data_IF_057181658954
#
_entry.id   IF_057181658954
#
_cell.length_a   1.000
_cell.length_b   1.000
_cell.length_c   1.000
_cell.angle_alpha   90.00
_cell.angle_beta   90.00
_cell.angle_gamma   90.00
#
_symmetry.space_group_name_H-M   'P 1'
#
loop_
_entity.id
_entity.type
_entity.pdbx_description
1 polymer ?
#
# COMPACT_ATOMS: atom_id res chain seq x y z
N UNK A 1 -10.17 38.21 83.67
CA UNK A 1 -9.72 37.47 83.14
C UNK A 1 -10.58 37.92 81.74
N UNK A 2 -9.63 38.75 81.10
CA UNK A 2 -10.38 38.78 79.47
C UNK A 2 -9.62 37.82 78.41
N UNK A 3 -10.24 36.83 77.78
CA UNK A 3 -9.49 35.88 76.89
C UNK A 3 -8.90 36.83 75.28
N UNK A 4 -7.79 36.66 75.05
CA UNK A 4 -7.55 37.22 73.37
C UNK A 4 -7.97 35.82 72.44
N UNK A 5 -8.59 36.14 71.52
CA UNK A 5 -9.25 35.15 70.52
C UNK A 5 -8.14 35.85 68.94
N UNK A 6 -7.27 35.28 68.58
CA UNK A 6 -6.92 35.31 67.33
C UNK A 6 -7.14 34.28 66.24
N UNK A 7 -8.35 35.03 65.78
CA UNK A 7 -8.50 34.72 64.14
C UNK A 7 -7.69 34.19 63.13
N UNK A 8 -7.16 32.83 63.05
CA UNK A 8 -6.11 32.55 62.04
C UNK A 8 -7.46 31.91 60.73
N UNK A 9 -7.00 32.99 59.42
CA UNK A 9 -7.55 32.96 58.14
C UNK A 9 -6.93 31.45 57.27
N UNK A 10 -7.78 30.73 57.41
CA UNK A 10 -7.74 29.78 56.27
C UNK A 10 -8.27 30.11 55.06
N UNK A 11 -6.88 30.67 54.25
CA UNK A 11 -6.76 30.62 52.70
C UNK A 11 -7.12 29.52 51.84
N UNK A 12 -8.72 28.95 51.23
CA UNK A 12 -8.59 28.21 50.71
C UNK A 12 -8.09 28.29 49.09
N UNK A 13 -6.93 27.37 48.66
CA UNK A 13 -6.64 27.47 47.00
C UNK A 13 -7.33 26.32 46.26
N UNK A 14 -8.14 26.88 45.56
CA UNK A 14 -8.51 25.52 44.82
C UNK A 14 -7.38 25.41 43.70
N UNK A 15 -7.04 24.11 43.91
CA UNK A 15 -6.04 23.55 42.62
C UNK A 15 -7.16 23.67 41.65
N UNK A 16 -7.21 23.95 40.10
CA UNK A 16 -7.37 23.89 39.48
C UNK A 16 -6.74 22.21 38.16
N UNK A 17 -6.81 21.40 38.56
CA UNK A 17 -6.41 20.54 37.87
C UNK A 17 -6.94 20.06 36.71
N UNK A 18 -6.35 20.94 35.50
CA UNK A 18 -6.39 20.67 33.74
C UNK A 18 -6.16 19.23 33.52
N UNK A 19 -7.21 18.49 33.34
CA UNK A 19 -7.21 17.38 32.93
C UNK A 19 -6.60 17.20 31.32
N UNK A 20 -5.61 17.19 30.95
CA UNK A 20 -5.25 17.25 29.55
C UNK A 20 -5.99 15.40 29.10
N UNK A 21 -6.60 15.20 28.43
CA UNK A 21 -7.07 13.99 27.77
C UNK A 21 -6.16 14.03 26.73
N UNK A 22 -5.23 13.14 27.12
CA UNK A 22 -4.77 12.17 26.24
C UNK A 22 -5.46 11.30 25.96
N UNK A 23 -5.51 11.85 24.40
CA UNK A 23 -6.28 11.53 23.23
C UNK A 23 -5.36 9.85 22.76
N UNK A 24 -5.45 8.93 23.69
CA UNK A 24 -4.65 7.30 23.16
C UNK A 24 -5.53 7.36 22.34
N UNK A 25 -4.71 7.28 20.33
CA UNK A 25 -5.13 7.09 19.43
C UNK A 25 -5.23 5.68 19.37
N UNK A 26 -5.88 4.76 19.70
CA UNK A 26 -6.71 3.61 19.57
C UNK A 26 -6.90 3.92 17.95
N UNK A 27 -6.17 2.54 17.74
CA UNK A 27 -6.09 1.85 16.14
C UNK A 27 -7.52 1.89 16.11
N UNK A 28 -8.57 2.31 15.05
CA UNK A 28 -9.97 2.17 15.03
C UNK A 28 -9.63 1.07 13.04
N UNK A 29 -10.57 0.39 13.54
CA UNK A 29 -10.99 -0.32 12.11
C UNK A 29 -12.42 0.38 11.41
N UNK A 30 -11.97 0.67 9.94
CA UNK A 30 -12.82 1.14 9.34
C UNK A 30 -12.82 -0.37 8.27
N UNK A 31 -14.72 -0.31 7.32
CA UNK A 31 -14.80 -1.72 6.84
C UNK A 31 -15.51 -1.32 6.13
N UNK A 32 -15.16 -1.79 4.62
CA UNK A 32 -15.40 -1.55 3.16
C UNK A 32 -15.80 -3.00 2.88
N UNK A 33 -17.11 -2.57 2.18
CA UNK A 33 -17.73 -3.66 1.01
C UNK A 33 -18.26 -2.90 0.17
N UNK A 34 -18.41 -3.86 -1.27
CA UNK A 34 -19.24 -3.87 -1.98
C UNK A 34 -21.00 -3.34 -1.83
N UNK A 35 -21.71 -3.41 -1.09
CA UNK A 35 -22.84 -3.30 -0.85
C UNK A 35 -23.06 -2.24 0.61
N UNK A 36 -21.95 -1.80 0.55
CA UNK A 36 -21.77 -0.45 1.70
C UNK A 36 -21.95 0.67 0.78
N UNK A 37 -21.94 1.86 1.34
CA UNK A 37 -22.04 3.27 1.21
C UNK A 37 -21.63 4.56 1.84
N UNK A 38 -20.67 4.90 0.91
CA UNK A 38 -19.64 5.96 1.28
C UNK A 38 -20.22 7.06 1.94
N UNK A 39 -20.55 7.21 3.59
CA UNK A 39 -21.30 7.62 4.41
C UNK A 39 -20.13 7.52 5.76
N UNK A 40 -20.56 8.58 6.41
CA UNK A 40 -19.99 8.40 7.88
C UNK A 40 -18.29 8.33 8.06
N UNK A 41 -18.04 7.39 8.97
CA UNK A 41 -16.44 7.10 9.44
C UNK A 41 -16.24 5.69 9.32
N UNK A 42 -17.11 4.89 8.29
CA UNK A 42 -17.16 3.43 8.11
C UNK A 42 -16.15 2.94 9.38
N UNK A 43 -16.75 2.98 10.73
CA UNK A 43 -16.28 2.17 11.66
C UNK A 43 -17.31 1.81 12.15
N UNK A 44 -19.01 1.17 11.57
CA UNK A 44 -19.51 0.37 11.73
C UNK A 44 -19.94 -0.84 10.76
N UNK A 45 -19.24 -2.30 10.97
CA UNK A 45 -19.37 -3.27 10.45
C UNK A 45 -20.32 -3.76 9.29
N UNK A 46 -21.61 -3.39 10.18
CA UNK A 46 -23.14 -3.23 9.80
C UNK A 46 -23.81 -1.85 8.63
N UNK A 47 -22.63 -1.09 8.66
CA UNK A 47 -22.97 -0.08 7.88
C UNK A 47 -21.43 0.05 6.98
N UNK A 48 -20.54 -0.65 6.34
CA UNK A 48 -19.33 -0.17 5.78
C UNK A 48 -18.92 0.57 4.70
N UNK A 49 -18.39 1.07 4.35
CA UNK A 49 -18.63 2.31 3.52
C UNK A 49 -18.06 0.97 1.84
N UNK A 50 -18.58 2.08 0.81
CA UNK A 50 -18.78 1.58 -0.57
C UNK A 50 -17.11 1.27 -1.16
N UNK A 51 -16.36 2.24 -1.27
CA UNK A 51 -14.89 2.59 -1.56
C UNK A 51 -13.66 2.60 -0.08
N UNK A 52 -12.24 2.01 -0.77
CA UNK A 52 -11.51 1.65 -0.21
C UNK A 52 -10.69 3.30 -0.46
N UNK A 53 -10.77 3.80 -1.09
CA UNK A 53 -10.37 5.41 -0.80
C UNK A 53 -11.24 5.99 0.18
N UNK A 54 -12.82 6.01 -0.08
CA UNK A 54 -13.42 7.09 0.97
C UNK A 54 -12.93 6.65 2.59
N UNK A 55 -13.18 5.03 2.76
CA UNK A 55 -12.37 5.04 4.10
C UNK A 55 -11.09 5.29 4.71
N UNK A 56 -10.29 5.16 3.87
CA UNK A 56 -8.82 5.80 3.79
C UNK A 56 -8.72 7.63 3.98
N UNK A 57 -9.74 8.17 3.12
CA UNK A 57 -9.60 9.76 3.46
C UNK A 57 -10.31 9.87 4.94
N UNK A 58 -11.56 8.85 5.31
CA UNK A 58 -11.74 9.51 6.76
C UNK A 58 -10.60 8.77 7.70
N UNK A 59 -9.68 8.24 7.54
CA UNK A 59 -8.87 7.62 8.21
C UNK A 59 -8.42 8.53 8.91
N UNK A 60 -7.57 8.43 10.38
CA UNK A 60 -6.50 9.19 10.91
C UNK A 60 -5.18 7.70 10.68
N UNK A 61 -4.52 8.76 11.03
CA UNK A 61 -3.05 7.97 11.11
C UNK A 61 -3.23 6.71 12.05
N UNK A 62 -2.45 5.62 11.84
CA UNK A 62 -2.68 4.30 11.99
C UNK A 62 -3.35 3.06 12.24
N UNK A 63 -5.01 3.97 11.78
CA UNK A 63 -5.97 2.88 11.37
C UNK A 63 -6.01 1.65 10.35
N UNK A 64 -7.07 0.72 10.79
CA UNK A 64 -6.76 -0.57 9.79
C UNK A 64 -8.12 -0.28 8.43
N UNK A 65 -7.98 -0.57 7.89
CA UNK A 65 -9.27 -0.30 6.66
C UNK A 65 -9.03 -1.90 6.01
N UNK A 66 -10.58 -2.61 6.89
CA UNK A 66 -10.69 -4.26 6.39
C UNK A 66 -11.47 -4.20 5.71
N UNK A 67 -11.15 -4.52 4.44
CA UNK A 67 -11.99 -4.74 3.03
C UNK A 67 -12.78 -5.89 3.19
N UNK A 68 -13.79 -6.39 3.03
CA UNK A 68 -14.19 -7.24 2.56
C UNK A 68 -14.32 -8.10 1.20
N UNK A 69 -14.23 -8.88 0.92
CA UNK A 69 -14.47 -9.91 -0.91
C UNK A 69 -15.19 -8.45 -1.51
N UNK A 70 -14.96 -8.89 -2.46
CA UNK A 70 -15.81 -8.05 -4.00
C UNK A 70 -14.92 -7.65 -4.89
N UNK A 71 -15.19 -7.09 -5.52
CA UNK A 71 -14.41 -5.83 -6.69
C UNK A 71 -14.42 -4.78 -6.64
N UNK A 72 -13.47 -4.21 -6.42
CA UNK A 72 -13.13 -2.08 -5.93
C UNK A 72 -12.03 -2.14 -7.54
N UNK A 73 -13.36 -1.25 -8.27
CA UNK A 73 -12.73 -0.64 -9.11
C UNK A 73 -12.55 0.91 -9.06
N UNK A 74 -10.88 1.06 -8.09
CA UNK A 74 -10.78 2.54 -8.05
C UNK A 74 -9.41 2.29 -7.84
N UNK A 75 -8.63 3.28 -7.81
CA UNK A 75 -7.25 3.73 -7.53
C UNK A 75 -7.51 4.17 -5.98
N UNK A 76 -6.18 3.77 -5.23
CA UNK A 76 -6.07 3.54 -3.99
C UNK A 76 -4.57 3.90 -3.72
N UNK A 77 -4.70 5.28 -3.08
CA UNK A 77 -3.81 6.34 -2.84
C UNK A 77 -3.62 6.52 -1.02
N UNK A 78 -2.69 5.75 -0.98
CA UNK A 78 -2.23 5.79 0.87
C UNK A 78 -1.24 6.23 1.07
N UNK A 79 -1.92 7.67 1.65
CA UNK A 79 -1.20 9.10 2.36
C UNK A 79 -0.38 9.49 3.24
N UNK A 80 -1.18 8.48 4.23
CA UNK A 80 -1.04 8.39 6.10
C UNK A 80 -0.50 7.22 6.32
N UNK A 81 0.38 6.86 7.14
CA UNK A 81 0.08 5.57 7.80
C UNK A 81 -1.39 5.07 8.61
N UNK A 82 -1.25 3.83 7.47
CA UNK A 82 -2.16 2.78 7.72
C UNK A 82 -2.22 1.29 7.70
N UNK A 83 -2.98 0.43 8.01
CA UNK A 83 -2.97 -1.16 7.14
C UNK A 83 -4.31 -0.85 6.91
N UNK A 84 -4.16 -1.68 5.47
CA UNK A 84 -4.93 -2.20 4.92
C UNK A 84 -4.75 -3.72 4.76
N UNK A 85 -6.02 -4.29 4.63
CA UNK A 85 -6.01 -5.45 4.67
C UNK A 85 -7.18 -6.01 4.05
N UNK A 86 -6.99 -6.92 3.19
CA UNK A 86 -7.86 -7.56 1.88
C UNK A 86 -8.15 -8.90 2.88
N UNK A 87 -9.56 -9.49 2.27
CA UNK A 87 -9.99 -10.94 2.78
C UNK A 87 -9.22 -12.10 2.72
N UNK A 88 -7.76 -11.62 2.11
CA UNK A 88 -6.91 -13.03 2.26
C UNK A 88 -5.55 -12.85 2.88
N UNK A 89 -5.16 -11.96 4.12
CA UNK A 89 -4.76 -10.93 4.82
C UNK A 89 -4.19 -12.53 5.39
N UNK A 90 -2.66 -12.35 5.46
CA UNK A 90 -1.96 -13.83 6.54
C UNK A 90 -2.53 -15.12 5.20
N UNK A 91 -2.92 -15.19 4.24
CA UNK A 91 -3.25 -16.31 3.44
C UNK A 91 -2.53 -16.47 2.41
N UNK A 92 -1.53 -17.75 2.24
CA UNK A 92 -0.78 -17.88 1.42
C UNK A 92 -0.99 -17.91 0.29
N UNK A 93 -0.58 -18.13 -1.16
CA UNK A 93 -1.01 -18.19 -2.58
C UNK A 93 -1.79 -19.69 -2.41
N UNK A 94 -1.45 -21.00 -2.16
CA UNK A 94 -2.21 -22.10 -1.95
C UNK A 94 -3.74 -22.28 -1.38
N UNK A 95 -3.73 -20.87 -0.50
CA UNK A 95 -5.07 -21.22 0.71
C UNK A 95 -5.70 -20.12 0.57
N UNK A 96 -6.38 -19.28 -0.40
CA UNK A 96 -6.87 -17.87 -0.79
C UNK A 96 -8.11 -18.57 -0.94
N UNK A 97 -8.85 -17.42 0.06
CA UNK A 97 -10.83 -17.89 -0.22
C UNK A 97 -11.11 -16.67 -1.08
N UNK A 98 -12.37 -16.45 -1.40
CA UNK A 98 -12.79 -15.17 -2.03
C UNK A 98 -11.88 -13.71 -1.83
N UNK A 99 -11.85 -13.22 -2.76
CA UNK A 99 -10.61 -12.10 -2.80
C UNK A 99 -11.42 -10.37 -2.80
N UNK A 100 -10.67 -9.64 -2.04
CA UNK A 100 -11.04 -8.36 -1.95
C UNK A 100 -10.08 -8.00 -3.55
N UNK A 101 -10.58 -7.71 -4.80
CA UNK A 101 -9.78 -7.27 -5.74
C UNK A 101 -9.67 -6.06 -6.00
N UNK A 102 -8.54 -5.32 -5.97
CA UNK A 102 -8.45 -3.70 -6.58
C UNK A 102 -8.12 -3.97 -8.34
N UNK A 103 -9.01 -3.67 -8.54
CA UNK A 103 -8.82 -3.26 -10.56
C UNK A 103 -9.37 -2.21 -11.30
N UNK A 104 -8.93 -1.35 -10.99
CA UNK A 104 -8.66 0.22 -11.85
C UNK A 104 -9.33 0.26 -13.34
N UNK A 105 -10.10 0.86 -14.10
CA UNK A 105 -9.63 0.85 -15.69
C UNK A 105 -8.89 1.21 -16.39
N UNK A 106 -7.74 2.12 -15.25
CA UNK A 106 -6.90 2.64 -15.35
C UNK A 106 -5.71 3.31 -14.81
N UNK A 107 -4.39 3.69 -14.27
CA UNK A 107 -3.76 3.79 -13.96
C UNK A 107 -3.02 2.53 -12.76
N UNK A 108 -2.31 2.81 -11.58
CA UNK A 108 -1.80 2.19 -10.63
C UNK A 108 -2.97 1.78 -9.24
N UNK A 109 -3.25 0.69 -9.67
CA UNK A 109 -4.36 0.17 -8.38
C UNK A 109 -4.23 0.67 -7.33
N UNK A 110 -2.49 0.49 -6.60
CA UNK A 110 -2.13 0.79 -5.17
C UNK A 110 -1.07 2.21 -5.36
N UNK A 111 -1.19 2.99 -4.70
CA UNK A 111 -0.07 4.14 -4.69
C UNK A 111 -0.03 4.59 -2.98
N UNK A 112 1.28 4.21 -2.74
CA UNK A 112 2.26 4.17 -1.34
C UNK A 112 2.75 5.83 -1.19
N UNK A 113 3.11 6.66 -0.42
CA UNK A 113 3.28 7.94 -0.20
C UNK A 113 4.10 8.19 1.16
N UNK A 114 3.25 7.33 2.25
CA UNK A 114 3.29 7.72 3.57
C UNK A 114 4.62 6.38 4.18
N UNK A 115 4.94 6.76 5.26
CA UNK A 115 5.94 5.95 5.96
C UNK A 115 4.58 5.01 6.89
N UNK A 116 5.27 3.71 7.21
CA UNK A 116 4.15 3.12 8.35
C UNK A 116 2.74 2.49 7.75
N UNK A 117 2.93 1.92 6.86
CA UNK A 117 1.87 1.34 5.84
C UNK A 117 2.20 0.21 5.57
N UNK A 118 0.88 -0.65 5.85
CA UNK A 118 0.97 -2.20 5.59
C UNK A 118 -0.22 -2.76 4.53
N UNK A 119 0.32 -3.22 3.00
CA UNK A 119 -0.71 -3.71 2.40
C UNK A 119 -0.76 -5.19 2.52
N UNK A 120 -2.21 -5.84 3.04
CA UNK A 120 -1.73 -7.52 3.20
C UNK A 120 -3.15 -7.97 2.51
N UNK A 121 -3.11 -9.00 1.53
CA UNK A 121 -4.11 -9.94 1.40
C UNK A 121 -4.83 -9.62 -0.02
N UNK A 122 -4.59 -8.58 -0.53
CA UNK A 122 -5.43 -8.38 -1.92
C UNK A 122 -5.35 -9.17 -2.98
N UNK A 123 -6.01 -9.28 -3.99
CA UNK A 123 -5.67 -9.53 -5.17
C UNK A 123 -5.40 -8.31 -6.19
N UNK A 124 -4.75 -8.09 -6.87
CA UNK A 124 -4.84 -6.89 -7.62
C UNK A 124 -4.18 -7.10 -9.13
N UNK A 125 -4.95 -6.57 -10.02
CA UNK A 125 -5.05 -6.18 -11.69
C UNK A 125 -4.75 -4.99 -12.04
N UNK A 126 -3.89 -5.25 -13.10
CA UNK A 126 -3.41 -3.70 -13.75
C UNK A 126 -3.12 -3.74 -15.19
N UNK A 127 -4.12 -4.45 -16.40
CA UNK A 127 -3.71 -5.26 -17.99
C UNK A 127 -2.96 -3.91 -18.53
N UNK A 128 -3.88 -2.36 -18.40
CA UNK A 128 -3.21 -1.34 -19.29
C UNK A 128 -2.30 -0.44 -18.14
N UNK A 129 -1.54 -1.30 -16.72
CA UNK A 129 -0.49 0.00 -16.59
C UNK A 129 0.45 -1.14 -16.46
N UNK A 130 1.80 -0.41 -16.01
CA UNK A 130 3.08 -0.96 -15.66
C UNK A 130 2.73 -1.49 -14.51
N UNK A 131 2.47 -0.87 -13.21
CA UNK A 131 3.08 -1.35 -11.69
C UNK A 131 1.28 -1.60 -10.97
N UNK A 132 1.42 -2.30 -10.36
CA UNK A 132 0.38 -2.61 -9.51
C UNK A 132 0.21 -1.94 -8.13
N UNK A 133 1.49 -1.94 -7.38
CA UNK A 133 2.13 -1.46 -6.39
C UNK A 133 3.10 -0.42 -6.37
N UNK A 134 3.25 0.38 -6.30
CA UNK A 134 3.27 1.42 -6.59
C UNK A 134 4.23 2.30 -4.74
N UNK A 135 5.42 2.34 -4.53
CA UNK A 135 5.96 3.20 -3.42
C UNK A 135 6.88 3.62 -3.62
N UNK A 136 6.78 4.90 -3.14
CA UNK A 136 8.16 5.91 -3.73
C UNK A 136 8.65 6.72 -2.27
N UNK A 137 9.62 6.88 -2.01
CA UNK A 137 10.56 7.55 -0.84
C UNK A 137 9.68 7.22 0.29
N UNK A 138 10.33 6.00 0.82
CA UNK A 138 8.81 6.38 2.01
C UNK A 138 9.64 4.66 3.11
N UNK A 139 9.72 4.78 3.98
CA UNK A 139 10.33 3.76 5.33
C UNK A 139 9.00 2.78 5.77
N UNK A 140 9.29 1.89 6.77
CA UNK A 140 8.16 1.17 7.67
C UNK A 140 6.99 0.61 6.36
N UNK A 141 7.40 -0.25 4.86
CA UNK A 141 6.27 -0.54 4.44
C UNK A 141 6.50 -2.16 4.14
N UNK A 142 4.98 -2.24 4.03
CA UNK A 142 4.92 -3.95 4.45
C UNK A 142 3.85 -4.16 3.14
N UNK A 143 4.20 -4.66 1.94
CA UNK A 143 3.52 -5.42 1.28
C UNK A 143 3.47 -6.98 1.40
N UNK A 144 2.40 -7.51 1.80
CA UNK A 144 2.13 -8.78 2.04
C UNK A 144 1.24 -9.86 1.91
N UNK A 145 1.40 -11.14 1.34
CA UNK A 145 0.43 -11.95 1.22
C UNK A 145 -0.64 -11.51 -0.22
N UNK A 146 0.17 -10.67 -1.04
CA UNK A 146 -1.19 -9.86 -2.10
C UNK A 146 -0.79 -11.33 -3.22
N UNK A 147 -1.66 -11.29 -4.11
CA UNK A 147 -2.07 -11.79 -5.13
C UNK A 147 -2.44 -10.89 -6.42
N UNK A 148 -0.48 -10.29 -7.18
CA UNK A 148 -0.44 -9.52 -8.43
C UNK A 148 -0.31 -10.16 -9.04
N UNK A 149 -1.24 -9.93 -10.63
CA UNK A 149 -1.31 -10.76 -11.41
C UNK A 149 -1.63 -9.44 -12.29
N UNK A 150 -1.67 -9.83 -14.16
CA UNK A 150 -1.88 -9.79 -15.07
C UNK A 150 -2.09 -7.73 -15.41
N UNK A 151 -0.51 -7.88 -15.10
CA UNK A 151 0.42 -6.39 -14.84
C UNK A 151 0.91 -6.18 -16.47
N UNK A 152 0.15 -4.81 -17.12
CA UNK A 152 0.60 -4.54 -18.22
C UNK A 152 0.31 -5.32 -18.82
N UNK A 153 -0.63 -6.32 -19.28
CA UNK A 153 -0.76 -8.03 -20.23
C UNK A 153 -1.80 -7.09 -21.33
N UNK A 154 -2.11 -5.94 -21.21
CA UNK A 154 -3.03 -5.23 -22.53
C UNK A 154 -2.27 -4.99 -23.77
N UNK A 155 -2.50 -6.00 -24.80
CA UNK A 155 -1.77 -5.68 -25.88
C UNK A 155 -1.96 -4.08 -26.55
N UNK A 156 -2.53 -3.42 -26.04
CA UNK A 156 -2.88 -2.05 -26.34
C UNK A 156 -1.83 -1.09 -25.33
N UNK A 157 -1.33 -1.79 -24.39
CA UNK A 157 -0.82 -1.11 -23.17
C UNK A 157 1.20 -1.18 -24.12
N UNK A 158 1.09 0.46 -23.84
CA UNK A 158 2.27 1.11 -24.52
C UNK A 158 2.47 0.59 -26.18
N UNK A 159 1.41 1.18 -26.69
CA UNK A 159 1.57 0.98 -28.28
C UNK A 159 2.54 1.34 -29.07
N UNK A 160 2.56 1.43 -30.69
CA UNK A 160 3.30 2.18 -31.43
C UNK A 160 3.14 3.31 -31.89
N UNK A 161 4.28 4.10 -31.90
CA UNK A 161 5.77 3.48 -32.27
C UNK A 161 6.60 3.85 -31.48
N UNK A 162 6.01 4.61 -30.41
CA UNK A 162 6.93 4.67 -29.28
C UNK A 162 6.78 4.81 -27.83
N UNK A 163 7.33 3.54 -26.97
CA UNK A 163 6.83 2.96 -26.18
C UNK A 163 7.97 3.08 -25.04
N UNK A 164 7.53 3.30 -23.64
CA UNK A 164 8.66 3.75 -23.09
C UNK A 164 8.12 3.00 -21.78
N UNK A 165 7.39 2.28 -21.56
CA UNK A 165 6.75 1.69 -20.33
C UNK A 165 7.62 0.30 -19.80
N UNK A 166 8.10 0.21 -19.08
CA UNK A 166 8.21 -0.76 -18.14
C UNK A 166 7.38 -0.87 -17.18
N UNK A 167 7.32 -3.05 -17.04
CA UNK A 167 6.36 -3.68 -16.12
C UNK A 167 7.56 -4.04 -14.84
N UNK A 168 6.86 -3.43 -14.05
CA UNK A 168 7.57 -3.65 -12.78
C UNK A 168 6.36 -3.72 -11.40
N UNK A 169 5.59 -5.02 -11.37
CA UNK A 169 4.17 -5.15 -10.70
C UNK A 169 4.02 -4.87 -8.96
N UNK A 170 5.51 -4.92 -8.49
CA UNK A 170 5.41 -4.37 -7.38
C UNK A 170 6.61 -3.42 -7.88
N UNK A 171 6.42 -2.07 -7.71
CA UNK A 171 7.59 -0.64 -7.41
C UNK A 171 8.29 0.09 -6.23
N UNK A 172 9.26 0.04 -6.03
CA UNK A 172 10.03 0.75 -5.09
C UNK A 172 10.67 1.46 -5.50
N UNK A 173 10.39 2.98 -5.49
CA UNK A 173 11.03 4.32 -6.71
C UNK A 173 11.83 5.00 -5.61
N UNK A 174 13.37 5.28 -5.53
CA UNK A 174 13.82 5.80 -5.00
C UNK A 174 15.17 6.97 -5.00
N UNK A 175 14.28 8.52 -4.99
CA UNK A 175 15.15 9.27 -6.29
C UNK A 175 16.24 10.53 -5.22
N UNK A 176 15.81 9.94 -3.89
CA UNK A 176 16.82 10.56 -2.77
C UNK A 176 16.27 10.47 -1.32
N UNK A 177 17.28 10.55 -0.44
CA UNK A 177 16.82 10.34 1.19
C UNK A 177 17.73 9.70 1.58
N UNK A 178 16.88 8.97 2.74
CA UNK A 178 17.63 7.86 3.88
C UNK A 178 16.50 6.99 4.16
N UNK A 179 16.40 5.72 3.53
CA UNK A 179 15.15 5.33 3.95
C UNK A 179 14.64 3.78 4.74
N UNK A 180 14.35 2.85 5.35
CA UNK A 180 14.65 1.81 5.50
C UNK A 180 13.04 0.84 5.65
N UNK A 181 13.39 -0.33 6.29
CA UNK A 181 12.33 -1.23 6.37
C UNK A 181 11.03 -1.32 5.46
N UNK A 182 11.95 -1.88 4.20
CA UNK A 182 11.00 -2.03 3.27
C UNK A 182 10.56 -3.41 3.53
N UNK A 183 9.43 -4.38 3.68
CA UNK A 183 8.74 -5.70 3.58
C UNK A 183 8.17 -6.19 2.24
N UNK A 184 8.99 -6.71 1.31
CA UNK A 184 7.91 -7.58 -0.07
C UNK A 184 8.20 -8.93 0.18
N UNK A 185 6.84 -9.41 0.82
CA UNK A 185 7.42 -11.11 1.10
C UNK A 185 5.79 -11.49 0.91
N UNK A 186 5.52 -13.15 0.75
CA UNK A 186 4.50 -13.59 0.85
C UNK A 186 3.82 -13.81 -0.39
N UNK A 187 4.48 -12.70 -1.39
CA UNK A 187 3.22 -12.11 -2.19
C UNK A 187 3.50 -13.34 -3.73
N UNK A 188 2.14 -13.50 -4.39
CA UNK A 188 2.10 -14.43 -5.37
C UNK A 188 1.76 -13.12 -6.49
N UNK A 189 3.21 -13.43 -7.59
CA UNK A 189 3.42 -12.40 -8.57
C UNK A 189 3.52 -13.32 -9.76
N UNK A 190 2.40 -12.92 -10.62
CA UNK A 190 1.61 -13.65 -12.04
C UNK A 190 1.67 -12.93 -13.48
N UNK A 191 1.73 -13.47 -14.69
CA UNK A 191 1.12 -13.06 -15.79
C UNK A 191 1.80 -11.68 -16.02
N UNK A 192 3.01 -11.11 -16.18
CA UNK A 192 3.68 -10.02 -15.97
C UNK A 192 3.62 -9.88 -17.37
N UNK A 193 3.85 -8.12 -17.72
CA UNK A 193 3.81 -7.62 -19.41
C UNK A 193 3.07 -8.95 -20.52
N UNK A 194 3.26 -8.06 -21.56
CA UNK A 194 2.34 -9.54 -22.37
C UNK A 194 3.83 -9.08 -23.79
N UNK A 195 3.42 -10.17 -24.82
CA UNK A 195 4.61 -10.97 -25.67
C UNK A 195 5.06 -10.06 -26.62
N UNK A 196 3.81 -9.10 -26.95
CA UNK A 196 4.28 -7.26 -27.89
C UNK A 196 5.37 -6.33 -27.11
N UNK A 197 5.74 -6.31 -25.72
CA UNK A 197 6.51 -5.46 -24.89
C UNK A 197 8.13 -5.32 -25.84
N UNK A 198 7.85 -4.41 -26.77
CA UNK A 198 9.39 -4.08 -27.25
C UNK A 198 9.94 -3.13 -26.30
N UNK A 199 9.54 -2.89 -25.00
CA UNK A 199 11.11 -1.84 -24.13
C UNK A 199 11.71 -2.46 -22.69
N UNK A 200 12.09 -1.59 -22.69
CA UNK A 200 13.11 -2.01 -21.70
C UNK A 200 12.91 -3.59 -20.61
N UNK A 201 11.77 -3.51 -19.62
CA UNK A 201 12.41 -4.33 -18.69
C UNK A 201 10.73 -4.68 -18.21
N UNK A 202 10.88 -6.27 -17.87
CA UNK A 202 9.21 -6.81 -17.10
C UNK A 202 9.98 -7.37 -15.87
N UNK A 203 9.72 -7.04 -14.44
CA UNK A 203 9.85 -7.72 -13.27
C UNK A 203 8.28 -7.89 -12.56
N UNK A 204 8.77 -8.91 -11.42
CA UNK A 204 7.79 -8.94 -10.35
C UNK A 204 7.72 -7.87 -9.70
N UNK A 205 9.14 -7.50 -8.98
CA UNK A 205 9.36 -6.38 -7.85
C UNK A 205 10.82 -6.13 -8.68
N UNK A 206 10.63 -4.87 -8.37
CA UNK A 206 11.51 -3.33 -9.22
C UNK A 206 12.12 -2.24 -7.53
N UNK A 207 12.66 -2.79 -7.56
CA UNK A 207 13.53 -1.63 -6.79
C UNK A 207 14.33 -0.81 -7.60
N UNK A 208 13.98 0.42 -8.14
CA UNK A 208 14.69 0.96 -9.33
C UNK A 208 14.75 2.78 -9.35
N UNK A 209 16.19 3.24 -9.53
CA UNK A 209 16.24 4.10 -10.17
C UNK A 209 17.60 4.08 -10.12
N UNK A 210 17.91 5.25 -11.76
CA UNK A 210 19.08 4.65 -12.12
C UNK A 210 20.21 6.11 -12.10
N UNK A 211 19.19 7.24 -11.20
CA UNK A 211 20.25 8.14 -11.44
C UNK A 211 20.10 8.77 -9.73
N UNK A 212 19.60 7.55 -8.39
CA UNK A 212 19.55 7.63 -7.06
C UNK A 212 20.63 8.36 -6.26
N UNK A 213 20.29 9.05 -5.57
CA UNK A 213 21.28 9.33 -4.38
C UNK A 213 20.75 8.96 -3.04
N UNK A 214 19.55 8.32 -2.85
CA UNK A 214 19.36 7.55 -1.48
C UNK A 214 19.88 6.59 -1.16
N UNK A 215 20.08 5.99 -0.01
CA UNK A 215 19.72 5.27 0.46
C UNK A 215 18.91 4.47 1.17
N UNK A 216 18.64 2.80 0.54
CA UNK A 216 18.02 1.91 1.19
C UNK A 216 18.09 0.63 1.73
N UNK A 217 17.97 1.05 3.32
CA UNK A 217 18.61 -0.25 4.02
C UNK A 217 17.09 -1.07 4.86
N UNK A 218 17.38 -2.64 5.42
CA UNK A 218 16.95 -2.97 5.84
C UNK A 218 15.43 -3.49 4.38
N UNK A 219 16.06 -3.75 3.38
CA UNK A 219 15.28 -3.90 2.22
C UNK A 219 15.12 -5.91 2.43
N UNK A 220 13.56 -6.52 2.76
CA UNK A 220 13.58 -7.92 2.60
C UNK A 220 12.42 -7.87 1.65
N UNK A 221 12.94 -9.76 0.94
CA UNK A 221 12.07 -9.76 -0.35
C UNK A 221 12.40 -11.00 -0.13
N UNK A 222 11.49 -11.68 0.45
CA UNK A 222 11.33 -13.19 0.98
C UNK A 222 9.81 -14.10 0.53
N UNK A 223 10.14 -14.91 0.31
CA UNK A 223 8.91 -16.20 0.00
C UNK A 223 7.84 -15.70 -0.60
N UNK A 224 7.80 -14.61 -1.77
CA UNK A 224 7.50 -14.17 -3.24
C UNK A 224 7.62 -15.53 -3.92
N UNK A 225 6.39 -15.49 -4.84
CA UNK A 225 6.49 -16.61 -5.55
C UNK A 225 6.20 -15.26 -7.28
N UNK A 226 7.23 -15.95 -7.93
CA UNK A 226 6.91 -15.06 -9.43
C UNK A 226 7.26 -15.72 -10.61
N UNK A 227 6.17 -15.74 -11.21
CA UNK A 227 5.94 -16.74 -12.34
C UNK A 227 5.56 -15.76 -13.58
N UNK A 228 5.81 -16.53 -14.55
CA UNK A 228 5.41 -15.78 -16.04
C UNK A 228 5.49 -14.58 -16.71
N UNK A 229 6.86 -14.51 -16.39
CA UNK A 229 7.36 -12.96 -16.22
C UNK A 229 7.93 -12.55 -17.96
N UNK A 230 7.03 -11.85 -18.77
CA UNK A 230 6.87 -11.67 -20.03
C UNK A 230 7.97 -10.13 -20.53
N UNK A 231 9.79 -10.40 -20.33
CA UNK A 231 10.50 -9.43 -20.57
C UNK A 231 10.97 -9.12 -22.40
N UNK A 232 10.94 -8.47 -23.02
CA UNK A 232 11.59 -8.23 -24.05
C UNK A 232 13.05 -8.94 -24.04
N UNK A 233 13.11 -9.75 -25.36
CA UNK A 233 14.45 -10.58 -25.43
C UNK A 233 14.98 -10.30 -26.85
N UNK A 234 14.86 -9.18 -27.49
CA UNK A 234 15.44 -8.51 -28.53
C UNK A 234 17.19 -8.18 -28.27
N UNK A 235 17.66 -8.18 -29.57
CA UNK A 235 19.33 -7.76 -29.13
C UNK A 235 19.20 -6.44 -29.17
N UNK A 236 19.80 -5.81 -27.62
CA UNK A 236 19.97 -4.43 -27.56
C UNK A 236 21.56 -3.48 -27.70
N UNK A 237 21.56 -3.67 -28.68
CA UNK A 237 22.80 -2.53 -29.22
C UNK A 237 23.82 -1.35 -28.32
N UNK A 238 23.36 -0.91 -27.61
CA UNK A 238 23.68 0.17 -26.22
C UNK A 238 23.93 -0.50 -25.15
N UNK A 239 23.84 -1.58 -24.83
CA UNK A 239 24.21 -1.89 -23.54
C UNK A 239 23.57 -1.46 -22.20
N UNK A 240 22.53 -2.67 -21.43
CA UNK A 240 22.45 -1.90 -20.41
C UNK A 240 20.92 -3.16 -19.97
N UNK A 241 20.71 -3.79 -18.78
CA UNK A 241 20.05 -4.59 -18.44
C UNK A 241 19.29 -4.61 -17.25
N UNK A 242 18.42 -5.05 -17.19
CA UNK A 242 17.74 -4.95 -15.50
C UNK A 242 17.68 -6.43 -14.81
N UNK A 243 17.00 -7.30 -15.91
CA UNK A 243 16.92 -8.77 -15.93
C UNK A 243 16.33 -8.92 -17.06
N UNK A 244 16.88 -10.26 -17.67
CA UNK A 244 16.50 -11.50 -17.96
C UNK A 244 15.80 -12.28 -16.84
N UNK A 245 14.10 -12.74 -16.77
CA UNK A 245 13.73 -13.34 -16.28
C UNK A 245 14.21 -14.38 -14.77
N UNK A 246 14.34 -13.78 -14.06
CA UNK A 246 15.04 -15.14 -12.92
C UNK A 246 13.67 -16.37 -12.81
N UNK A 247 14.01 -17.35 -13.17
CA UNK A 247 13.57 -18.42 -13.33
C UNK A 247 13.47 -19.08 -12.06
#
# INVERSE_FOLDING_TARGET
MKNFYQAFGVALFTLSFLLFQVDLIGQTIRYVAPIGADSGDCTDSGSPCLTIQYAIDQAVSGDVISVLPGTYEENVNINKPLTLTGANAGNDCSSRADESTISPSSGAPIVISSDNVTVNGFEINAPNHGFAIELSNTSDVSVLYNKVQNIGTDSGFGGPPGNTNTVHSIRYQLDGGTYSNIDISNNCISNISHIGNTFNSASGIGILQSTSQGTLSNLNIENNTIEEVISNTGDWGDGGRIAYSFL
#
